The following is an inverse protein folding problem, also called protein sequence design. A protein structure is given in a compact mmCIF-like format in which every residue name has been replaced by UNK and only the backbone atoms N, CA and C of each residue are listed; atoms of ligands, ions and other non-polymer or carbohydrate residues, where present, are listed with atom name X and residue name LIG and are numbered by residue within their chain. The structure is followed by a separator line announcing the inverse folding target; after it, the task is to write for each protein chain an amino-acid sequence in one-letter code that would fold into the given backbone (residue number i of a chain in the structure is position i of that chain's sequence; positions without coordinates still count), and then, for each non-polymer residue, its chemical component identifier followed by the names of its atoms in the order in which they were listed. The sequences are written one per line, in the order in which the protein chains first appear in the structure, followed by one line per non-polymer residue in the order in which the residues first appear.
data_IF_928484565572
#
_entry.id   IF_928484565572
#
_cell.length_a   1.000
_cell.length_b   1.000
_cell.length_c   1.000
_cell.angle_alpha   90.00
_cell.angle_beta   90.00
_cell.angle_gamma   90.00
#
_symmetry.space_group_name_H-M   'P 1'
#
loop_
_entity.id
_entity.type
_entity.pdbx_description
1 polymer ?
#
# COMPACT_ATOMS: atom_id res chain seq x y z
N UNK A 1 -26.04 -28.14 -26.19
CA UNK A 1 -24.46 -28.90 -25.85
C UNK A 1 -23.75 -28.70 -27.33
N UNK A 2 -22.98 -28.21 -27.50
CA UNK A 2 -21.70 -28.17 -28.51
C UNK A 2 -20.45 -28.04 -27.59
N UNK A 3 -19.81 -28.43 -27.38
CA UNK A 3 -17.98 -28.55 -26.84
C UNK A 3 -17.56 -27.52 -27.59
N UNK A 4 -16.95 -26.43 -27.19
CA UNK A 4 -15.81 -25.81 -28.32
C UNK A 4 -14.31 -25.87 -27.68
N UNK A 5 -13.57 -27.03 -28.30
CA UNK A 5 -12.32 -27.28 -28.22
C UNK A 5 -11.23 -25.82 -28.47
N UNK A 6 -10.70 -25.87 -27.11
CA UNK A 6 -9.82 -24.72 -26.61
C UNK A 6 -8.54 -24.74 -27.64
N UNK A 7 -8.08 -23.37 -28.46
CA UNK A 7 -7.03 -22.94 -29.20
C UNK A 7 -5.85 -23.38 -27.77
N UNK A 8 -4.86 -24.00 -28.35
CA UNK A 8 -3.74 -24.16 -27.48
C UNK A 8 -2.59 -23.18 -27.33
N UNK A 9 -2.06 -22.22 -26.01
CA UNK A 9 -0.94 -22.58 -25.26
C UNK A 9 0.32 -21.92 -26.79
N UNK A 10 0.47 -21.44 -27.85
CA UNK A 10 1.34 -20.33 -28.39
C UNK A 10 1.41 -18.93 -28.08
N UNK A 11 0.89 -18.69 -27.12
CA UNK A 11 1.71 -17.37 -26.49
C UNK A 11 2.97 -17.16 -25.09
N UNK A 12 3.16 -18.24 -25.14
CA UNK A 12 4.27 -18.47 -24.46
C UNK A 12 5.96 -18.39 -24.97
N UNK A 13 5.44 -18.65 -26.39
CA UNK A 13 7.31 -18.78 -27.25
C UNK A 13 7.42 -17.43 -27.81
N UNK A 14 6.81 -16.15 -27.69
CA UNK A 14 6.95 -14.58 -28.35
C UNK A 14 7.83 -14.06 -27.38
N UNK A 15 8.12 -14.00 -25.90
CA UNK A 15 8.23 -12.90 -24.98
C UNK A 15 9.99 -13.61 -24.69
N UNK A 16 10.63 -14.53 -24.99
CA UNK A 16 11.93 -14.90 -24.57
C UNK A 16 12.60 -14.21 -26.06
N UNK A 17 11.93 -13.24 -27.02
CA UNK A 17 12.70 -12.71 -28.25
C UNK A 17 13.56 -11.28 -28.14
N UNK A 18 12.80 -10.58 -26.81
CA UNK A 18 13.13 -9.33 -26.75
C UNK A 18 14.35 -9.08 -25.53
N UNK A 19 15.34 -10.39 -25.19
CA UNK A 19 16.15 -10.61 -24.11
C UNK A 19 17.50 -10.25 -24.46
N UNK A 20 17.69 -10.12 -25.96
CA UNK A 20 19.62 -10.03 -26.01
C UNK A 20 19.12 -9.18 -27.48
N UNK A 21 19.42 -7.80 -27.17
CA UNK A 21 20.86 -7.06 -28.05
C UNK A 21 20.79 -5.47 -27.79
N UNK A 22 22.10 -5.07 -27.37
CA UNK A 22 22.14 -3.82 -27.45
C UNK A 22 22.18 -3.51 -25.86
N UNK A 23 23.19 -3.51 -25.09
CA UNK A 23 24.62 -3.06 -25.26
C UNK A 23 24.93 -1.50 -24.84
N UNK A 24 25.11 -0.65 -24.31
CA UNK A 24 26.16 -0.95 -22.65
C UNK A 24 25.97 0.63 -21.84
N UNK A 25 26.46 0.47 -20.34
CA UNK A 25 27.62 0.50 -20.20
C UNK A 25 27.36 0.90 -18.70
N UNK A 26 28.36 0.41 -17.68
CA UNK A 26 28.88 0.52 -16.53
C UNK A 26 27.30 0.84 -15.41
N UNK A 27 27.63 0.39 -14.18
CA UNK A 27 28.64 0.45 -13.26
C UNK A 27 28.03 -0.75 -11.57
N UNK A 28 29.17 -1.53 -11.62
CA UNK A 28 28.92 -2.98 -10.15
C UNK A 28 28.16 -2.21 -9.00
N UNK A 29 27.12 -3.22 -8.23
CA UNK A 29 26.97 -3.13 -7.08
C UNK A 29 26.45 -3.84 -6.25
N UNK A 30 26.96 -5.04 -6.34
CA UNK A 30 25.96 -5.76 -5.16
C UNK A 30 24.91 -6.05 -5.14
N UNK A 31 24.17 -7.11 -5.29
CA UNK A 31 23.44 -8.33 -4.58
C UNK A 31 23.91 -8.14 -3.02
N UNK A 32 22.76 -7.79 -2.41
CA UNK A 32 22.72 -8.05 -0.93
C UNK A 32 21.11 -8.30 -0.61
N UNK A 33 21.13 -9.86 -1.00
CA UNK A 33 20.17 -10.89 0.03
C UNK A 33 20.15 -10.12 1.50
N UNK A 34 19.23 -9.49 1.79
CA UNK A 34 19.15 -8.93 3.56
C UNK A 34 17.57 -8.94 3.34
N UNK A 35 17.07 -10.19 4.31
CA UNK A 35 15.24 -10.62 4.30
C UNK A 35 14.91 -8.86 4.49
N UNK A 36 13.74 -8.91 2.87
CA UNK A 36 12.78 -7.84 3.45
C UNK A 36 12.92 -6.97 4.41
N UNK A 37 13.53 -5.81 4.16
CA UNK A 37 13.82 -4.89 4.97
C UNK A 37 12.20 -4.14 4.44
N UNK A 38 10.98 -4.09 4.99
CA UNK A 38 10.21 -3.09 4.03
C UNK A 38 10.39 -2.08 4.16
N UNK A 39 10.92 -0.73 3.62
CA UNK A 39 11.50 0.30 3.90
C UNK A 39 10.42 1.50 4.98
N UNK A 40 10.60 1.87 6.12
CA UNK A 40 9.42 2.63 6.78
C UNK A 40 8.68 3.54 6.20
N UNK A 41 9.34 4.49 5.64
CA UNK A 41 8.85 5.02 3.77
C UNK A 41 7.53 4.49 3.90
N UNK A 42 7.79 3.35 3.18
CA UNK A 42 6.20 2.63 2.59
C UNK A 42 4.94 2.41 3.72
N UNK A 43 5.59 1.98 4.50
CA UNK A 43 4.87 1.95 5.70
C UNK A 43 4.24 2.92 6.48
N UNK A 44 5.05 3.91 6.56
CA UNK A 44 4.52 5.46 6.85
C UNK A 44 3.50 5.79 5.60
N UNK A 45 4.02 6.10 4.34
CA UNK A 45 2.89 6.30 2.67
C UNK A 45 1.85 4.91 3.19
N UNK A 46 1.98 4.47 3.73
CA UNK A 46 0.63 3.32 4.01
C UNK A 46 -0.39 3.77 4.87
N UNK A 47 0.25 4.21 5.49
CA UNK A 47 -0.62 4.62 6.93
C UNK A 47 -1.35 5.82 6.82
N UNK A 48 -0.74 6.52 5.92
CA UNK A 48 -1.16 7.95 5.38
C UNK A 48 -2.76 7.87 4.49
N UNK A 49 -2.24 7.10 3.46
CA UNK A 49 -3.50 6.22 2.37
C UNK A 49 -4.34 5.61 3.13
N UNK A 50 -4.37 5.07 4.28
CA UNK A 50 -5.42 4.72 5.10
C UNK A 50 -6.23 5.14 5.62
N UNK A 51 -5.69 6.52 6.46
CA UNK A 51 -6.19 7.46 7.60
C UNK A 51 -7.19 8.36 6.00
N UNK A 52 -6.46 8.47 4.62
CA UNK A 52 -7.53 9.21 3.69
C UNK A 52 -8.61 8.23 3.10
N UNK A 53 -8.38 7.24 3.17
CA UNK A 53 -9.36 6.15 2.56
C UNK A 53 -10.62 6.11 3.43
N UNK A 54 -10.40 5.76 4.99
CA UNK A 54 -11.03 5.55 5.69
C UNK A 54 -11.87 6.85 6.19
N UNK A 55 -11.43 7.51 6.12
CA UNK A 55 -12.22 9.29 6.24
C UNK A 55 -12.78 9.63 5.18
N UNK A 56 -12.19 9.12 3.96
CA UNK A 56 -13.12 9.33 2.17
C UNK A 56 -14.34 8.14 2.57
N UNK A 57 -14.44 7.04 3.48
CA UNK A 57 -15.15 5.94 3.26
C UNK A 57 -16.43 6.28 4.70
N UNK A 58 -15.90 6.99 5.60
CA UNK A 58 -16.64 7.53 6.54
C UNK A 58 -17.62 8.58 5.72
N UNK A 59 -17.08 9.42 4.89
CA UNK A 59 -17.53 10.24 4.25
C UNK A 59 -18.89 9.62 3.17
N UNK A 60 -18.72 9.02 2.21
CA UNK A 60 -19.78 8.45 1.80
C UNK A 60 -20.76 7.65 2.27
N UNK A 61 -20.45 7.27 3.42
CA UNK A 61 -21.52 6.45 4.49
C UNK A 61 -22.60 7.36 5.32
N UNK A 62 -22.00 8.67 5.71
CA UNK A 62 -22.29 10.01 6.13
C UNK A 62 -23.76 10.47 5.13
N UNK A 63 -22.88 10.25 4.00
CA UNK A 63 -24.03 10.76 2.57
C UNK A 63 -25.18 9.55 2.41
N UNK A 64 -24.58 8.55 2.21
CA UNK A 64 -25.72 7.51 1.95
C UNK A 64 -26.85 7.42 3.55
N UNK A 65 -25.97 7.94 4.15
CA UNK A 65 -27.28 7.04 5.61
C UNK A 65 -28.36 8.93 5.85
N UNK A 66 -27.65 9.69 5.07
CA UNK A 66 -28.31 11.30 5.34
C UNK A 66 -29.49 11.35 4.00
N UNK A 67 -28.77 10.52 2.89
CA UNK A 67 -29.89 10.77 1.49
C UNK A 67 -31.24 9.46 2.13
N UNK A 68 -31.29 8.64 3.09
CA UNK A 68 -32.08 7.42 3.51
C UNK A 68 -31.83 5.88 2.55
N UNK A 69 -30.83 5.99 1.85
CA UNK A 69 -30.79 5.00 0.66
C UNK A 69 -29.80 3.50 1.66
N UNK A 70 -29.27 4.14 3.08
CA UNK A 70 -28.86 3.04 3.69
C UNK A 70 -29.38 3.20 5.47
N UNK A 71 -29.59 2.08 5.91
CA UNK A 71 -30.23 1.59 7.36
C UNK A 71 -28.84 0.97 8.12
N UNK A 72 -27.21 1.04 7.39
CA UNK A 72 -26.23 0.53 8.29
C UNK A 72 -25.46 1.64 9.05
N UNK A 73 -26.28 2.40 9.94
CA UNK A 73 -25.59 2.75 11.04
C UNK A 73 -24.66 2.83 11.96
N UNK A 74 -24.85 1.04 11.58
CA UNK A 74 -23.45 -0.16 12.31
C UNK A 74 -22.52 0.25 11.47
N UNK A 75 -22.46 0.15 10.15
CA UNK A 75 -21.53 -0.32 9.35
C UNK A 75 -20.76 1.45 9.61
N UNK A 76 -21.82 2.37 9.58
CA UNK A 76 -20.89 3.81 9.61
C UNK A 76 -20.20 4.62 11.15
N UNK A 77 -20.66 3.40 12.02
CA UNK A 77 -19.97 3.67 13.83
C UNK A 77 -18.73 3.01 13.78
N UNK A 78 -18.53 1.58 12.89
CA UNK A 78 -17.61 0.98 12.38
C UNK A 78 -16.17 1.75 11.47
N UNK A 79 -16.98 2.58 11.04
CA UNK A 79 -16.15 3.41 9.61
C UNK A 79 -15.14 4.53 10.88
N UNK A 80 -15.93 5.15 11.33
CA UNK A 80 -15.81 6.32 12.59
C UNK A 80 -14.49 5.39 12.96
N UNK A 81 -15.25 4.55 14.08
CA UNK A 81 -14.02 4.35 14.43
C UNK A 81 -12.68 3.28 13.91
N UNK A 82 -12.81 3.09 12.93
CA UNK A 82 -11.54 2.49 11.99
C UNK A 82 -10.82 4.12 11.85
N UNK A 83 -11.58 5.31 11.29
CA UNK A 83 -11.03 6.00 10.60
C UNK A 83 -10.25 7.00 12.10
N UNK A 84 -11.20 6.99 13.01
CA UNK A 84 -10.03 6.81 14.48
C UNK A 84 -8.88 6.42 15.08
N UNK A 85 -9.07 5.36 14.64
CA UNK A 85 -7.68 4.41 14.92
C UNK A 85 -6.72 4.96 14.13
N UNK A 86 -6.80 4.78 12.90
CA UNK A 86 -6.22 5.36 11.85
C UNK A 86 -5.22 6.45 12.36
N UNK A 87 -6.22 7.31 12.56
CA UNK A 87 -5.21 8.35 12.45
C UNK A 87 -4.54 8.70 14.00
N UNK A 88 -4.88 7.90 14.91
CA UNK A 88 -4.27 7.71 16.48
C UNK A 88 -2.74 6.78 15.79
N UNK A 89 -2.99 5.97 14.86
CA UNK A 89 -1.69 5.13 14.56
C UNK A 89 -0.28 5.90 13.78
N UNK A 90 -1.01 7.21 13.03
CA UNK A 90 -0.60 7.98 12.41
C UNK A 90 0.00 8.75 12.93
N UNK A 91 -0.37 9.11 14.33
CA UNK A 91 0.06 10.26 15.43
C UNK A 91 1.17 9.45 16.12
N UNK A 92 0.97 8.21 16.62
CA UNK A 92 1.88 7.30 17.16
C UNK A 92 3.54 7.10 15.97
N UNK A 93 3.19 6.36 15.14
CA UNK A 93 4.09 6.69 14.23
C UNK A 93 4.64 7.71 13.65
N UNK A 94 4.18 9.21 13.48
CA UNK A 94 4.83 10.47 13.95
C UNK A 94 5.84 10.87 14.98
N UNK A 95 5.44 10.19 16.14
CA UNK A 95 6.38 10.78 17.17
C UNK A 95 7.26 9.77 17.21
N UNK A 96 7.00 8.75 17.11
CA UNK A 96 8.10 7.30 16.71
C UNK A 96 8.71 7.71 15.61
N UNK A 97 8.91 8.10 14.97
CA UNK A 97 10.12 8.34 13.80
C UNK A 97 10.81 9.54 14.33
N UNK A 98 9.77 10.40 14.85
CA UNK A 98 10.71 12.00 15.32
C UNK A 98 11.86 11.34 16.52
N UNK A 99 11.22 10.82 17.40
CA UNK A 99 11.95 9.95 18.78
C UNK A 99 13.51 8.93 18.01
N UNK A 100 13.00 8.57 17.26
CA UNK A 100 13.81 7.44 16.30
C UNK A 100 15.37 8.36 15.69
N UNK A 101 14.50 9.59 15.21
CA UNK A 101 15.82 10.52 14.56
C UNK A 101 16.30 11.42 15.32
N UNK A 102 15.63 11.88 16.73
CA UNK A 102 16.32 12.44 17.54
C UNK A 102 17.69 11.39 18.20
N UNK A 103 17.39 10.64 18.53
CA UNK A 103 18.21 9.26 19.62
C UNK A 103 19.58 8.79 18.77
N UNK A 104 18.85 9.20 17.30
CA UNK A 104 20.23 8.91 16.09
C UNK A 104 20.89 10.25 16.21
N UNK A 105 20.57 11.41 16.05
CA UNK A 105 21.11 11.98 16.34
C UNK A 105 22.38 12.24 17.91
N UNK A 106 21.24 12.07 18.93
CA UNK A 106 22.08 12.20 20.52
C UNK A 106 23.30 11.16 20.65
N UNK A 107 23.09 10.18 20.04
CA UNK A 107 24.06 8.61 19.87
C UNK A 107 25.62 9.71 18.64
N UNK A 108 25.42 10.20 18.05
CA UNK A 108 26.29 10.59 17.16
C UNK A 108 27.21 11.68 17.56
N UNK A 109 26.84 12.14 18.86
CA UNK A 109 27.66 13.27 19.49
C UNK A 109 28.68 13.02 20.45
#
# INVERSE_FOLDING_TARGET
MFIQPMEAIDALLQTNKTSTKSTGLIDPGSSVDQGAQVPFKSIFEDAIQNVVDTDQQVNLDAQQLATGNSDNLHQYSIDIAKAQLSIDLLVELRNKALDSYSEVMRMSI
#
